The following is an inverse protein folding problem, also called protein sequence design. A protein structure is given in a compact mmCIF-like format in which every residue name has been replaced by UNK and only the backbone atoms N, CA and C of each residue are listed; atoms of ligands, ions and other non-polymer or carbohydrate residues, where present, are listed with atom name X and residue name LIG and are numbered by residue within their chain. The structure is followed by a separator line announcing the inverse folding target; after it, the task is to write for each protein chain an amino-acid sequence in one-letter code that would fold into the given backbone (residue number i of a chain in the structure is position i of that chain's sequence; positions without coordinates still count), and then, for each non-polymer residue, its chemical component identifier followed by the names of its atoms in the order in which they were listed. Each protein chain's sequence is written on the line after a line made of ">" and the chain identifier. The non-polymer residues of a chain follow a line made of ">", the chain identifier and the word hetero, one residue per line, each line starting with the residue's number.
data_IF_937626977770
#
_entry.id   IF_937626977770
#
_cell.length_a   1.000
_cell.length_b   1.000
_cell.length_c   1.000
_cell.angle_alpha   90.00
_cell.angle_beta   90.00
_cell.angle_gamma   90.00
#
_symmetry.space_group_name_H-M   'P 1'
#
loop_
_entity.id
_entity.type
_entity.pdbx_description
1 polymer ?
#
# COMPACT_ATOMS: atom_id res chain seq x y z
N UNK A 1 19.35 3.86 -2.94
CA UNK A 1 18.30 3.22 -2.21
C UNK A 1 17.91 3.84 -0.76
N UNK A 2 18.16 4.48 -0.13
CA UNK A 2 17.37 5.19 1.05
C UNK A 2 16.20 6.31 0.15
N UNK A 3 16.39 6.73 -0.86
CA UNK A 3 15.55 7.63 -2.17
C UNK A 3 14.13 6.91 -2.00
N UNK A 4 14.48 5.21 -2.52
CA UNK A 4 13.57 4.58 -3.17
C UNK A 4 12.34 4.27 -1.85
N UNK A 5 12.77 3.98 -1.20
CA UNK A 5 12.08 4.11 0.21
C UNK A 5 11.50 4.77 1.19
N UNK A 6 11.76 6.35 0.80
CA UNK A 6 11.36 7.00 1.18
C UNK A 6 10.46 8.06 0.30
N UNK A 7 10.53 7.50 -0.76
CA UNK A 7 9.27 7.77 -1.90
C UNK A 7 8.31 6.66 -1.47
N UNK A 8 8.75 5.89 -0.89
CA UNK A 8 7.34 4.75 -1.38
C UNK A 8 6.85 4.92 0.40
N UNK A 9 7.06 5.50 1.07
CA UNK A 9 6.83 6.04 2.19
C UNK A 9 5.63 6.86 1.87
N UNK A 10 6.27 7.90 1.38
CA UNK A 10 5.66 9.42 0.85
C UNK A 10 4.32 8.66 0.32
N UNK A 11 4.08 7.69 -0.42
CA UNK A 11 3.37 6.79 -1.77
C UNK A 11 2.17 6.07 -0.78
N UNK A 12 2.76 6.04 0.48
CA UNK A 12 2.02 4.87 1.28
C UNK A 12 0.89 5.61 2.16
N UNK A 13 1.91 7.38 2.13
CA UNK A 13 0.93 7.98 2.99
C UNK A 13 -0.16 8.70 2.79
N UNK A 14 -0.01 9.02 1.22
CA UNK A 14 -0.58 9.26 -0.08
C UNK A 14 -1.77 8.24 -0.03
N UNK A 15 -1.52 7.26 -0.37
CA UNK A 15 -2.73 6.62 -0.41
C UNK A 15 -3.38 6.06 0.81
N UNK A 16 -2.88 6.15 1.94
CA UNK A 16 -3.47 6.42 3.35
C UNK A 16 -4.17 7.23 3.76
N UNK A 17 -4.00 8.56 3.03
CA UNK A 17 -4.73 9.61 3.31
C UNK A 17 -5.94 9.34 2.56
N UNK A 18 -6.03 9.36 0.86
CA UNK A 18 -7.65 8.75 0.35
C UNK A 18 -7.95 8.01 0.77
N UNK A 19 -7.31 7.08 0.90
CA UNK A 19 -8.16 5.62 1.63
C UNK A 19 -8.92 6.47 2.64
N UNK A 20 -8.91 7.08 3.47
CA UNK A 20 -9.10 7.66 4.50
C UNK A 20 -10.60 8.73 4.32
N UNK A 21 -10.44 9.43 3.23
CA UNK A 21 -11.07 10.00 2.77
C UNK A 21 -11.67 9.77 2.06
N UNK A 22 -11.84 8.21 1.15
CA UNK A 22 -13.19 7.35 1.03
C UNK A 22 -13.81 6.70 1.81
N UNK A 23 -13.09 6.13 2.82
CA UNK A 23 -13.31 5.58 4.02
C UNK A 23 -14.81 6.52 5.00
N UNK A 24 -14.26 7.94 5.24
CA UNK A 24 -15.05 8.81 5.97
C UNK A 24 -16.47 9.38 4.93
N UNK A 25 -16.93 8.58 3.73
CA UNK A 25 -18.00 8.94 3.55
C UNK A 25 -19.26 8.21 3.94
N UNK A 26 -20.39 9.36 4.15
CA UNK A 26 -21.30 8.26 5.09
C UNK A 26 -22.03 7.73 4.63
N UNK A 27 -21.71 7.58 3.45
CA UNK A 27 -22.20 6.15 2.17
C UNK A 27 -21.35 4.66 2.40
N UNK A 28 -20.30 4.95 3.24
CA UNK A 28 -19.55 3.94 3.13
C UNK A 28 -19.65 2.71 4.53
N UNK A 29 -19.90 1.48 4.12
CA UNK A 29 -20.06 0.59 5.20
C UNK A 29 -18.97 0.37 6.21
N UNK A 30 -19.17 -0.25 7.48
CA UNK A 30 -17.84 -0.84 7.92
C UNK A 30 -16.41 -1.52 7.45
N UNK A 31 -17.03 -2.18 6.66
CA UNK A 31 -15.88 -2.47 5.19
C UNK A 31 -14.77 -1.79 4.75
N UNK A 32 -15.39 -0.70 5.41
CA UNK A 32 -14.10 0.36 4.71
C UNK A 32 -13.33 0.99 5.82
N UNK A 33 -13.83 0.89 7.01
CA UNK A 33 -12.56 0.71 7.80
C UNK A 33 -11.82 -0.18 8.54
N UNK A 34 -12.32 -1.21 7.67
CA UNK A 34 -11.02 -2.81 7.95
C UNK A 34 -9.83 -2.13 6.67
N UNK A 35 -10.42 -1.56 5.15
CA UNK A 35 -8.79 -0.99 4.63
C UNK A 35 -8.25 -0.41 4.94
N UNK A 36 -8.76 1.03 6.06
CA UNK A 36 -8.01 1.94 6.73
C UNK A 36 -7.26 1.37 7.25
N UNK A 37 -7.70 0.59 8.37
CA UNK A 37 -7.07 -0.54 9.46
C UNK A 37 -5.86 -1.16 8.67
N UNK A 38 -6.30 -1.72 7.37
CA UNK A 38 -4.86 -2.28 6.57
C UNK A 38 -3.84 -1.53 6.18
N UNK A 39 -4.56 -0.51 5.97
CA UNK A 39 -3.72 0.71 4.91
C UNK A 39 -2.45 1.81 6.20
N UNK A 40 -2.85 1.54 7.65
CA UNK A 40 -2.65 1.77 8.72
C UNK A 40 -1.36 0.87 9.02
N UNK A 41 -1.37 -0.49 8.77
CA UNK A 41 -0.20 -0.99 8.85
C UNK A 41 0.92 -1.43 7.96
N UNK A 42 0.18 -0.95 6.33
CA UNK A 42 1.45 -0.84 5.43
C UNK A 42 2.34 0.24 5.86
N UNK A 43 1.89 1.41 6.12
CA UNK A 43 2.66 2.08 6.73
C UNK A 43 3.44 1.82 7.59
N UNK A 44 3.11 1.24 8.71
CA UNK A 44 4.09 0.56 9.80
C UNK A 44 5.14 -0.39 9.11
N UNK A 45 4.76 -1.31 8.21
CA UNK A 45 5.41 -2.15 7.47
C UNK A 45 6.86 -1.35 6.86
N UNK A 46 6.48 -0.53 6.00
CA UNK A 46 7.53 0.23 4.83
C UNK A 46 8.15 1.29 5.87
N UNK A 47 7.76 1.55 7.23
CA UNK A 47 8.69 1.89 8.23
C UNK A 47 10.14 1.33 8.73
N UNK A 48 9.32 0.00 9.39
CA UNK A 48 10.66 -1.43 9.62
C UNK A 48 11.45 -1.42 8.48
N UNK A 49 10.82 -1.34 7.15
CA UNK A 49 11.82 -2.16 5.98
C UNK A 49 12.56 -0.93 5.73
N UNK A 50 12.16 0.35 6.12
CA UNK A 50 13.39 1.60 5.83
C UNK A 50 14.68 1.54 6.76
N UNK A 51 14.44 0.98 8.20
CA UNK A 51 14.77 1.28 9.51
C UNK A 51 16.28 -0.16 9.22
N UNK A 52 15.52 -1.45 8.47
CA UNK A 52 15.93 -2.92 8.55
C UNK A 52 17.11 -2.74 7.27
N UNK A 53 18.70 -2.96 8.71
CA UNK A 53 20.13 -2.71 7.75
C UNK A 53 20.63 -4.52 7.53
N UNK A 54 19.81 -4.82 7.65
CA UNK A 54 20.30 -6.93 7.32
C UNK A 54 18.99 -6.57 5.56
N UNK A 55 19.97 -6.72 4.67
CA UNK A 55 19.68 -6.98 3.29
C UNK A 55 18.35 -8.40 3.35
N UNK A 56 18.76 -9.26 4.24
CA UNK A 56 18.31 -10.82 3.50
C UNK A 56 16.22 -10.15 4.57
N UNK A 57 16.55 -9.41 5.63
CA UNK A 57 15.47 -9.45 6.58
C UNK A 57 14.86 -8.07 6.10
N UNK A 58 15.06 -7.06 5.16
CA UNK A 58 15.02 -6.36 4.44
C UNK A 58 14.28 -6.51 3.08
N UNK A 59 14.42 -7.97 2.81
CA UNK A 59 13.89 -8.60 1.70
C UNK A 59 12.41 -9.07 1.64
N UNK A 60 12.61 -10.08 2.99
CA UNK A 60 11.42 -10.37 3.34
C UNK A 60 10.63 -9.41 4.21
N UNK A 61 10.78 -8.39 5.07
CA UNK A 61 9.68 -7.50 5.19
C UNK A 61 9.02 -6.97 3.79
N UNK A 62 10.25 -6.88 2.67
CA UNK A 62 9.32 -5.80 1.71
C UNK A 62 8.17 -6.75 0.58
N UNK A 63 8.86 -8.40 0.45
CA UNK A 63 7.86 -9.25 -0.13
C UNK A 63 6.60 -9.30 0.95
N UNK A 64 6.23 -9.36 2.25
CA UNK A 64 5.74 -9.27 3.62
C UNK A 64 4.61 -7.96 2.57
N UNK A 65 5.30 -6.60 3.14
CA UNK A 65 4.79 -5.63 2.27
C UNK A 65 3.91 -5.58 1.26
N UNK A 66 4.61 -6.54 0.09
CA UNK A 66 4.16 -6.52 -1.26
C UNK A 66 2.30 -7.15 -1.19
N UNK A 67 2.77 -8.31 -0.47
CA UNK A 67 1.78 -9.09 -0.60
C UNK A 67 0.70 -8.65 0.02
N UNK A 68 0.53 -7.75 1.16
CA UNK A 68 -0.33 -7.37 2.48
C UNK A 68 -0.93 -5.73 1.25
N UNK A 69 -0.34 -5.58 0.29
CA UNK A 69 -0.76 -4.32 -0.55
C UNK A 69 -1.41 -5.55 -1.62
N UNK A 70 -1.29 -6.12 -2.19
CA UNK A 70 -1.91 -7.12 -3.15
C UNK A 70 -3.47 -7.56 -2.39
N UNK A 71 -3.48 -8.13 -1.31
CA UNK A 71 -4.34 -8.55 -0.31
C UNK A 71 -5.34 -7.05 -0.18
N UNK A 72 -5.14 -5.96 0.11
CA UNK A 72 -5.63 -4.84 0.07
C UNK A 72 -6.29 -4.17 -1.20
N UNK A 73 -5.47 -4.48 -2.20
CA UNK A 73 -6.01 -4.38 -3.60
C UNK A 73 -7.24 -5.18 -3.88
N UNK A 74 -7.15 -6.25 -3.71
CA UNK A 74 -7.83 -7.35 -3.99
C UNK A 74 -9.16 -7.09 -2.75
N UNK A 75 -9.34 -6.58 -1.86
CA UNK A 75 -10.21 -6.09 -0.85
C UNK A 75 -10.57 -4.44 -1.36
N UNK A 76 -10.28 -4.43 -1.52
CA UNK A 76 -10.50 -2.87 -2.60
C UNK A 76 -11.51 -2.65 -3.55
N UNK A 77 -10.85 -3.44 -4.57
CA UNK A 77 -11.29 -3.82 -5.68
C UNK A 77 -13.16 -4.01 -5.51
N UNK A 78 -12.97 -5.14 -4.99
CA UNK A 78 -14.00 -6.17 -4.41
C UNK A 78 -15.16 -5.36 -2.92
N UNK A 79 -14.68 -4.34 -2.85
CA UNK A 79 -15.48 -3.00 -1.34
C UNK A 79 -16.70 -2.29 -2.53
N UNK A 80 -18.22 -2.84 -2.26
CA UNK A 80 -18.65 -1.66 -3.08
C UNK A 80 -19.19 -0.49 -3.09
N UNK A 81 -19.01 0.71 -3.42
CA UNK A 81 -19.03 1.82 -3.41
C UNK A 81 -20.37 2.31 -4.67
N UNK A 82 -20.89 3.53 -3.75
CA UNK A 82 -21.66 4.23 -4.84
C UNK A 82 -21.32 5.08 -5.95
N UNK A 83 -22.14 5.00 -7.34
CA UNK A 83 -21.67 6.25 -8.68
C UNK A 83 -20.98 7.32 -8.32
N UNK A 84 -21.28 7.58 -7.63
CA UNK A 84 -20.24 9.06 -7.00
C UNK A 84 -18.97 8.93 -6.61
N UNK A 85 -18.47 7.56 -6.01
CA UNK A 85 -17.32 7.39 -5.41
C UNK A 85 -16.53 6.48 -6.34
N UNK A 86 -17.03 6.10 -7.34
CA UNK A 86 -16.28 5.45 -8.63
C UNK A 86 -14.94 5.68 -9.01
N UNK A 87 -14.86 7.14 -9.23
CA UNK A 87 -13.87 7.40 -9.31
C UNK A 87 -12.91 7.47 -8.07
N UNK A 88 -13.03 7.70 -6.97
CA UNK A 88 -11.73 7.71 -5.86
C UNK A 88 -10.96 6.55 -5.74
N UNK A 89 -12.57 5.32 -5.58
CA UNK A 89 -11.69 4.34 -5.65
C UNK A 89 -11.58 3.91 -6.72
N UNK A 90 -11.06 4.05 -8.07
CA UNK A 90 -10.92 4.01 -9.38
C UNK A 90 -9.15 4.81 -9.02
N UNK A 91 -9.37 5.53 -8.38
CA UNK A 91 -7.31 6.40 -8.04
C UNK A 91 -7.14 5.44 -7.15
N UNK A 92 -7.53 4.93 -6.08
CA UNK A 92 -7.35 3.95 -4.92
C UNK A 92 -6.43 2.95 -5.53
N UNK A 93 -7.30 1.92 -6.87
CA UNK A 93 -7.08 0.72 -7.15
C UNK A 93 -5.81 0.94 -8.03
N UNK A 94 -5.85 2.14 -8.75
CA UNK A 94 -4.33 2.77 -9.54
C UNK A 94 -3.51 2.63 -8.70
N UNK A 95 -3.15 3.49 -7.78
CA UNK A 95 -2.24 3.65 -6.75
C UNK A 95 -2.03 2.57 -5.89
N UNK A 96 -2.80 1.53 -5.55
CA UNK A 96 -2.36 0.78 -4.91
C UNK A 96 -1.57 -0.22 -6.34
N UNK A 97 -1.94 -0.27 -7.38
CA UNK A 97 -0.90 -0.77 -8.16
C UNK A 97 0.31 -0.58 -8.89
N UNK A 98 0.60 1.18 -8.69
CA UNK A 98 1.57 1.82 -8.31
C UNK A 98 2.58 1.18 -7.31
N UNK A 99 1.78 1.10 -6.12
CA UNK A 99 3.00 0.42 -4.89
C UNK A 99 3.05 -0.57 -5.03
N UNK A 100 2.74 -1.84 -5.75
CA UNK A 100 2.72 -3.02 -5.79
C UNK A 100 4.29 -2.74 -6.79
N UNK A 101 4.34 -2.15 -8.08
CA UNK A 101 5.12 -1.81 -8.71
C UNK A 101 6.61 -1.14 -8.38
N UNK A 102 6.22 -0.49 -7.20
CA UNK A 102 7.73 0.36 -6.43
C UNK A 102 8.17 -0.43 -5.60
N UNK A 103 7.19 -1.75 -4.72
CA UNK A 103 8.08 -2.33 -3.94
C UNK A 103 8.83 -3.63 -4.86
N UNK A 104 8.36 -4.11 -5.94
CA UNK A 104 9.12 -5.08 -6.81
C UNK A 104 10.26 -4.73 -7.06
N UNK A 105 9.86 -3.19 -7.84
CA UNK A 105 11.23 -2.97 -8.04
C UNK A 105 12.12 -2.61 -6.92
N UNK A 106 12.13 -2.24 -6.27
CA UNK A 106 12.99 -2.48 -4.59
C UNK A 106 13.60 -3.86 -4.61
N UNK A 107 12.33 -4.56 -4.34
CA UNK A 107 13.17 -6.22 -4.06
C UNK A 107 14.02 -6.69 -4.92
N UNK A 108 13.70 -6.21 -6.39
CA UNK A 108 14.87 -6.49 -7.50
C UNK A 108 16.21 -6.16 -7.50
N UNK A 109 16.14 -4.29 -6.46
CA UNK A 109 17.45 -3.99 -6.22
C UNK A 109 18.34 -4.58 -5.42
N UNK A 110 17.87 -4.72 -4.51
CA UNK A 110 18.02 -6.29 -3.09
C UNK A 110 18.61 -7.24 -4.03
N UNK A 111 18.23 -7.80 -4.60
CA UNK A 111 18.65 -8.62 -5.28
C UNK A 111 19.03 -8.82 -6.80
N UNK A 112 20.60 -8.64 -6.95
CA UNK A 112 21.17 -8.22 -8.14
C UNK A 112 20.97 -9.89 -8.37
N UNK A 113 20.42 -10.11 -9.52
CA UNK A 113 19.90 -11.21 -10.15
C UNK A 113 21.73 -11.78 -10.50
N UNK A 114 22.43 -12.83 -10.01
CA UNK A 114 23.30 -13.39 -10.54
C UNK A 114 23.81 -13.53 -12.06
#
# INVERSE_FOLDING_TARGET
>A
MTDNLKNTQNKISVFLFDLKNFASSPENNPKTDFLVYEAEKLYLKINEAAEETNPALKLDKLKSLKNDIEILFEKLKNTPCKDNQIHEKSDLIIQSFYLIEHIENMINEIMPTA
#
